data_IF_267248199062
#
_entry.id   IF_267248199062
#
_cell.length_a   1.000
_cell.length_b   1.000
_cell.length_c   1.000
_cell.angle_alpha   90.00
_cell.angle_beta   90.00
_cell.angle_gamma   90.00
#
_symmetry.space_group_name_H-M   'P 1'
#
loop_
_entity.id
_entity.type
_entity.pdbx_description
1 polymer ?
#
# COMPACT_ATOMS: atom_id res chain seq x y z
N UNK A 1 -10.88 -1.61 -1.45
CA UNK A 1 -11.51 -1.70 -0.24
C UNK A 1 -10.70 -2.41 0.27
N UNK A 2 -11.12 -2.09 1.81
CA UNK A 2 -10.57 -3.27 2.83
C UNK A 2 -10.73 -4.79 2.40
N UNK A 3 -11.95 -5.58 2.31
CA UNK A 3 -11.81 -7.02 1.54
C UNK A 3 -10.85 -7.41 0.56
N UNK A 4 -10.97 -6.46 -0.54
CA UNK A 4 -10.45 -6.75 -1.67
C UNK A 4 -8.58 -6.93 -1.12
N UNK A 5 -8.39 -5.78 -0.61
CA UNK A 5 -6.78 -5.39 0.04
C UNK A 5 -6.56 -6.74 0.86
N UNK A 6 -7.49 -6.73 2.08
CA UNK A 6 -7.64 -8.30 2.28
C UNK A 6 -7.07 -9.76 2.21
N UNK A 7 -7.87 -9.69 1.00
CA UNK A 7 -7.54 -10.95 0.51
C UNK A 7 -6.52 -11.25 -0.70
N UNK A 8 -6.49 -9.87 -1.27
CA UNK A 8 -4.98 -9.62 -2.02
C UNK A 8 -3.69 -10.00 -1.10
N UNK A 9 -3.38 -9.42 -0.08
CA UNK A 9 -2.27 -9.61 0.76
C UNK A 9 -2.74 -11.36 1.26
N UNK A 10 -3.65 -11.69 1.58
CA UNK A 10 -3.67 -13.29 1.77
C UNK A 10 -3.09 -14.05 0.63
N UNK A 11 -4.03 -13.81 -0.90
CA UNK A 11 -3.09 -14.99 -1.38
C UNK A 11 -1.78 -14.49 -2.27
N UNK A 12 -1.31 -13.20 -2.23
CA UNK A 12 0.02 -12.58 -2.12
C UNK A 12 1.08 -13.15 -1.42
N UNK A 13 0.83 -13.80 -0.30
CA UNK A 13 1.43 -14.06 0.85
C UNK A 13 1.32 -15.39 0.59
N UNK A 14 0.63 -16.17 -0.19
CA UNK A 14 0.07 -17.32 -0.56
C UNK A 14 -0.56 -18.29 0.31
N UNK A 15 -1.17 -17.94 1.72
CA UNK A 15 -2.04 -18.55 1.99
C UNK A 15 -3.51 -18.52 2.06
N UNK A 16 -3.65 -19.96 2.46
CA UNK A 16 -5.03 -19.96 2.72
C UNK A 16 -5.62 -19.17 3.56
N UNK A 17 -7.07 -19.35 3.82
CA UNK A 17 -7.75 -18.56 4.82
C UNK A 17 -7.46 -19.64 6.44
N UNK A 18 -7.30 -20.76 6.33
CA UNK A 18 -7.28 -21.64 7.68
C UNK A 18 -5.51 -21.11 7.79
N UNK A 19 -4.78 -21.00 7.25
CA UNK A 19 -3.37 -20.49 7.44
C UNK A 19 -3.16 -19.57 8.17
N UNK A 20 -3.60 -18.48 7.20
CA UNK A 20 -3.82 -16.81 8.02
C UNK A 20 -4.97 -16.90 9.25
N UNK A 21 -5.60 -17.47 9.52
CA UNK A 21 -6.27 -17.39 10.94
C UNK A 21 -5.29 -18.65 12.31
N UNK A 22 -4.35 -18.97 11.49
CA UNK A 22 -3.59 -20.12 12.11
C UNK A 22 -2.49 -19.05 13.02
N UNK A 23 -2.21 -18.41 11.41
CA UNK A 23 -0.86 -17.54 11.96
C UNK A 23 -1.52 -16.22 12.51
N UNK A 24 -2.32 -15.92 12.64
CA UNK A 24 -3.13 -14.02 13.63
C UNK A 24 -3.04 -14.54 14.67
N UNK A 25 -3.41 -16.27 14.73
CA UNK A 25 -3.90 -16.80 16.38
C UNK A 25 -2.53 -16.82 17.02
N UNK A 26 -1.35 -17.18 16.51
CA UNK A 26 -0.07 -17.61 16.85
C UNK A 26 0.60 -16.40 17.20
N UNK A 27 0.64 -15.01 16.81
CA UNK A 27 0.89 -13.01 17.27
C UNK A 27 0.87 -13.46 18.47
N UNK A 28 1.77 -13.51 19.35
CA UNK A 28 1.89 -12.94 20.42
C UNK A 28 1.67 -11.43 20.43
N UNK A 29 0.49 -11.15 20.96
CA UNK A 29 -0.19 -9.53 21.32
C UNK A 29 -1.27 -8.98 22.11
N UNK A 30 -0.52 -8.14 22.87
CA UNK A 30 -1.02 -7.50 24.22
C UNK A 30 -2.51 -7.44 24.27
N UNK A 31 -2.89 -6.95 22.37
CA UNK A 31 -4.18 -6.21 22.59
C UNK A 31 -5.18 -7.51 22.53
N UNK A 32 -4.91 -8.35 21.34
CA UNK A 32 -6.10 -9.47 21.10
C UNK A 32 -5.97 -10.81 21.26
N UNK A 33 -7.11 -10.82 22.24
CA UNK A 33 -6.73 -12.29 23.13
C UNK A 33 -7.98 -13.24 22.14
N UNK A 34 -8.44 -12.77 21.43
CA UNK A 34 -9.62 -13.59 20.46
C UNK A 34 -9.65 -14.25 19.47
N UNK A 35 -9.47 -15.76 19.18
CA UNK A 35 -9.02 -16.20 18.23
C UNK A 35 -9.57 -16.20 17.19
N UNK A 36 -8.71 -15.97 15.86
CA UNK A 36 -9.70 -15.83 14.49
C UNK A 36 -10.36 -17.36 14.34
N UNK A 37 -11.28 -17.34 13.69
CA UNK A 37 -11.80 -18.43 12.82
C UNK A 37 -11.60 -18.27 11.32
N UNK A 38 -11.56 -19.41 10.48
CA UNK A 38 -11.50 -19.57 9.38
C UNK A 38 -12.81 -18.91 8.72
N UNK A 39 -13.44 -19.15 9.17
CA UNK A 39 -14.96 -18.76 8.80
C UNK A 39 -15.55 -16.71 8.69
N UNK A 40 -15.05 -16.42 10.30
CA UNK A 40 -14.73 -14.87 10.39
C UNK A 40 -13.60 -14.18 8.96
N UNK A 41 -12.42 -14.95 8.91
CA UNK A 41 -11.63 -14.14 7.57
C UNK A 41 -12.14 -14.14 6.01
N UNK A 42 -12.96 -15.35 6.03
CA UNK A 42 -14.00 -15.26 4.60
C UNK A 42 -15.11 -14.64 4.67
N UNK A 43 -15.81 -14.06 5.63
CA UNK A 43 -16.50 -13.17 5.93
C UNK A 43 -16.15 -11.96 5.98
N UNK A 44 -14.92 -11.86 6.24
CA UNK A 44 -14.12 -10.05 6.16
C UNK A 44 -13.61 -9.83 4.39
N UNK A 45 -13.16 -10.98 4.12
CA UNK A 45 -12.87 -10.77 2.50
C UNK A 45 -13.97 -11.03 1.57
N UNK A 46 -15.22 -11.17 2.12
CA UNK A 46 -16.07 -10.74 0.95
C UNK A 46 -17.08 -9.49 1.47
N UNK A 47 -16.11 -8.76 2.32
CA UNK A 47 -17.28 -7.73 2.94
C UNK A 47 -18.55 -8.00 3.35
N UNK A 48 -18.79 -9.23 4.25
CA UNK A 48 -20.34 -9.71 4.95
C UNK A 48 -20.01 -9.21 6.25
N UNK A 49 -18.96 -8.65 6.87
CA UNK A 49 -18.70 -8.52 8.25
C UNK A 49 -17.86 -7.34 8.36
N UNK A 50 -17.93 -6.55 9.19
CA UNK A 50 -16.64 -5.73 9.70
C UNK A 50 -15.73 -5.80 10.59
N UNK A 51 -14.70 -6.28 10.69
CA UNK A 51 -13.15 -6.44 11.47
C UNK A 51 -13.62 -5.43 12.73
N UNK A 52 -13.09 -5.77 13.89
CA UNK A 52 -13.20 -4.88 15.01
C UNK A 52 -11.44 -3.97 14.82
N UNK A 53 -11.72 -2.44 15.31
CA UNK A 53 -10.32 -1.91 15.27
C UNK A 53 -9.32 -2.72 15.87
N UNK A 54 -9.17 -3.63 16.57
CA UNK A 54 -8.16 -4.38 16.97
C UNK A 54 -7.58 -5.45 15.89
N UNK A 55 -8.97 -5.82 15.18
CA UNK A 55 -8.64 -7.03 14.27
C UNK A 55 -7.97 -6.78 13.20
N UNK A 56 -7.91 -5.16 12.85
CA UNK A 56 -7.74 -4.49 11.63
C UNK A 56 -6.47 -4.28 11.84
N UNK A 57 -5.99 -4.08 13.34
CA UNK A 57 -4.50 -3.69 13.75
C UNK A 57 -3.62 -4.32 13.97
N UNK A 58 -4.40 -5.85 13.77
CA UNK A 58 -2.97 -7.26 13.89
C UNK A 58 -2.86 -7.12 12.80
N UNK A 59 -4.08 -7.52 11.65
CA UNK A 59 -3.78 -7.92 9.92
C UNK A 59 -2.48 -6.87 9.70
N UNK A 60 -3.01 -5.64 10.35
CA UNK A 60 -1.90 -4.84 9.44
C UNK A 60 -0.59 -4.83 10.20
N UNK A 61 -0.26 -5.36 11.30
CA UNK A 61 1.12 -5.37 11.85
C UNK A 61 1.54 -7.31 11.24
N UNK A 62 0.56 -8.04 11.23
CA UNK A 62 0.85 -9.84 10.20
C UNK A 62 1.57 -8.94 9.30
N UNK A 63 0.88 -8.19 8.23
CA UNK A 63 0.95 -7.58 6.93
C UNK A 63 2.19 -6.55 6.88
N UNK A 64 2.75 -6.21 7.58
CA UNK A 64 3.61 -5.13 7.38
C UNK A 64 2.96 -3.93 7.22
N UNK A 65 1.59 -3.99 7.07
CA UNK A 65 1.31 -2.28 6.13
C UNK A 65 0.40 -1.00 7.06
N UNK A 66 0.19 -0.79 6.51
CA UNK A 66 -0.75 0.52 7.53
C UNK A 66 -1.80 0.41 7.46
N UNK A 67 -2.34 0.67 8.29
CA UNK A 67 -3.70 0.74 8.54
C UNK A 67 -4.92 1.43 7.81
N UNK A 68 -4.45 2.57 7.34
CA UNK A 68 -5.08 3.64 6.73
C UNK A 68 -4.85 2.58 4.84
N UNK A 69 -3.94 1.60 4.64
CA UNK A 69 -3.41 0.98 3.47
C UNK A 69 -4.69 -0.21 3.69
N UNK A 70 -5.11 -1.19 4.74
CA UNK A 70 -5.83 -1.91 5.00
C UNK A 70 -7.16 -1.62 4.67
N UNK A 71 -7.66 -0.43 5.37
CA UNK A 71 -9.14 0.19 5.38
C UNK A 71 -9.63 0.87 4.51
N UNK A 72 -8.77 1.01 3.17
CA UNK A 72 -9.10 1.05 1.89
C UNK A 72 -8.99 3.26 1.34
N UNK A 73 -7.95 3.83 2.76
CA UNK A 73 -7.75 4.77 2.03
C UNK A 73 -6.04 4.57 1.21
N UNK A 74 -6.39 4.68 -0.25
CA UNK A 74 -5.44 5.01 -0.76
C UNK A 74 -5.76 6.54 -1.02
N UNK A 75 -4.21 7.63 -0.90
CA UNK A 75 -4.13 8.68 -1.85
C UNK A 75 -4.44 8.20 -3.33
N UNK A 76 -5.15 7.91 -4.52
CA UNK A 76 -4.95 7.36 -5.85
C UNK A 76 -4.35 8.23 -6.33
N UNK A 77 -4.48 9.67 -5.99
CA UNK A 77 -3.98 10.77 -6.41
C UNK A 77 -2.84 12.08 -5.50
N UNK A 78 -1.94 11.93 -5.70
CA UNK A 78 -1.06 12.53 -4.72
C UNK A 78 -0.99 13.78 -5.70
N UNK A 79 -1.17 15.31 -5.24
CA UNK A 79 -1.37 16.16 -6.15
C UNK A 79 0.66 16.33 -5.55
N UNK A 80 1.69 16.86 -6.70
CA UNK A 80 2.68 17.66 -6.41
C UNK A 80 2.83 18.52 -5.83
N UNK A 81 2.26 19.38 -6.39
CA UNK A 81 2.36 20.58 -5.41
C UNK A 81 1.78 20.85 -4.08
N UNK A 82 0.76 19.87 -3.09
CA UNK A 82 0.26 19.73 -2.13
C UNK A 82 1.68 19.27 -1.71
N UNK A 83 1.96 18.07 -2.09
CA UNK A 83 3.20 17.06 -1.27
C UNK A 83 4.14 18.00 -1.54
N UNK A 84 5.04 18.91 -2.26
CA UNK A 84 5.79 19.62 -2.43
C UNK A 84 5.85 21.16 -1.26
N UNK A 85 4.56 21.41 -0.73
CA UNK A 85 4.27 22.35 -0.28
C UNK A 85 3.82 22.30 1.35
N UNK A 86 3.73 20.77 1.72
CA UNK A 86 3.41 20.04 2.65
C UNK A 86 4.43 19.98 4.12
N UNK A 87 4.39 19.49 5.30
CA UNK A 87 5.56 19.11 6.27
C UNK A 87 5.86 17.96 6.02
N UNK A 88 5.03 17.50 4.83
CA UNK A 88 5.65 16.01 4.87
C UNK A 88 7.41 15.89 4.83
N UNK A 89 7.98 15.04 5.29
CA UNK A 89 9.39 14.21 5.19
C UNK A 89 9.48 13.73 4.19
N UNK A 90 9.81 13.96 2.82
CA UNK A 90 10.16 13.50 1.63
C UNK A 90 11.73 13.08 1.45
N UNK A 91 12.04 12.10 0.78
CA UNK A 91 13.15 11.23 0.59
C UNK A 91 13.34 11.29 -0.57
N UNK A 92 14.44 10.92 -1.19
CA UNK A 92 14.90 10.36 -3.05
C UNK A 92 15.96 9.35 -2.74
N UNK A 93 15.79 8.08 -3.31
CA UNK A 93 17.29 7.50 -3.05
C UNK A 93 17.46 7.47 -1.43
N UNK A 94 16.95 7.18 -0.61
CA UNK A 94 17.03 7.71 0.82
C UNK A 94 17.70 8.58 1.25
N UNK A 95 17.61 9.96 0.21
CA UNK A 95 18.40 11.29 0.48
C UNK A 95 16.91 12.23 1.21
N UNK A 96 16.98 12.66 2.15
CA UNK A 96 16.27 13.85 2.43
C UNK A 96 15.99 14.74 1.55
N UNK A 97 14.97 14.91 1.38
CA UNK A 97 14.65 16.71 0.52
C UNK A 97 14.83 17.61 1.32
N UNK A 98 15.68 18.46 1.40
CA UNK A 98 15.87 19.85 1.90
C UNK A 98 14.86 20.75 1.49
N UNK A 99 14.61 21.93 2.07
CA UNK A 99 13.16 22.99 1.31
C UNK A 99 13.98 23.61 -0.09
N UNK A 100 15.22 23.66 -0.02
CA UNK A 100 16.06 23.84 -0.87
C UNK A 100 15.96 23.47 -2.44
N UNK A 101 16.22 22.26 -1.96
CA UNK A 101 16.39 20.59 -2.66
C UNK A 101 14.02 20.49 -3.50
N UNK A 102 13.51 20.48 -2.58
CA UNK A 102 12.40 20.58 -2.63
C UNK A 102 11.76 21.96 -4.02
N UNK A 103 12.12 22.89 -3.66
CA UNK A 103 12.22 23.73 -4.38
C UNK A 103 12.37 23.81 -5.86
N UNK A 104 14.02 22.99 -5.74
CA UNK A 104 14.51 23.00 -7.28
C UNK A 104 13.47 22.32 -8.38
N UNK A 105 13.08 20.80 -7.24
CA UNK A 105 12.52 19.43 -8.26
C UNK A 105 11.13 20.31 -8.71
N UNK A 106 10.47 20.93 -7.67
CA UNK A 106 9.30 21.36 -7.76
C UNK A 106 9.59 22.45 -9.48
N UNK A 107 10.50 23.38 -9.68
CA UNK A 107 10.70 24.19 -10.70
C UNK A 107 11.38 23.28 -11.57
N UNK A 108 11.96 22.38 -12.03
CA UNK A 108 12.29 21.25 -12.76
C UNK A 108 10.94 20.69 -13.61
N UNK A 109 10.11 20.29 -12.39
CA UNK A 109 8.87 19.62 -12.83
C UNK A 109 7.79 20.53 -13.80
N UNK A 110 7.71 21.47 -12.93
CA UNK A 110 7.02 22.76 -13.12
C UNK A 110 7.23 22.99 -14.92
N UNK A 111 8.64 23.42 -14.95
CA UNK A 111 8.92 23.88 -16.13
C UNK A 111 8.64 22.71 -17.48
N UNK A 112 8.92 21.53 -17.11
CA UNK A 112 8.74 19.99 -17.84
C UNK A 112 7.34 20.39 -18.59
N UNK A 113 6.30 20.64 -17.54
CA UNK A 113 4.82 20.16 -17.54
C UNK A 113 4.11 21.54 -18.31
N UNK A 114 5.09 22.71 -18.00
CA UNK A 114 4.48 24.03 -19.31
C UNK A 114 5.41 24.01 -20.49
N UNK A 115 6.41 23.15 -20.98
CA UNK A 115 6.44 22.88 -22.15
C UNK A 115 5.11 22.28 -23.44
N UNK A 116 5.12 23.23 -24.22
CA UNK A 116 4.35 22.96 -25.56
C UNK A 116 4.75 21.27 -25.93
N UNK A 117 3.68 20.33 -25.40
CA UNK A 117 3.62 18.91 -25.96
C UNK A 117 3.56 18.78 -27.51
N UNK A 118 5.02 18.68 -28.45
CA UNK A 118 4.97 18.65 -29.57
C UNK A 118 4.30 17.16 -29.71
N UNK A 119 3.21 16.77 -30.15
CA UNK A 119 2.45 16.29 -30.43
C UNK A 119 2.70 15.40 -31.67
N UNK A 120 3.76 14.27 -31.36
CA UNK A 120 3.65 12.98 -31.93
C UNK A 120 4.68 11.73 -31.02
N UNK A 121 3.98 10.80 -30.38
CA UNK A 121 4.23 9.97 -30.24
C UNK A 121 2.96 9.36 -29.24
N UNK A 122 2.20 8.15 -29.89
CA UNK A 122 1.73 6.88 -29.01
C UNK A 122 2.10 7.00 -27.97
N UNK A 123 1.23 7.06 -27.16
CA UNK A 123 1.80 6.92 -25.41
C UNK A 123 0.98 5.17 -25.33
N UNK A 124 1.92 4.68 -25.57
CA UNK A 124 2.09 3.08 -25.15
C UNK A 124 2.60 3.20 -23.25
N UNK A 125 1.49 3.44 -22.66
CA UNK A 125 1.26 3.35 -21.21
C UNK A 125 2.96 1.96 -20.94
N UNK A 126 4.03 3.59 -20.25
CA UNK A 126 5.46 2.12 -19.77
C UNK A 126 4.83 2.05 -18.86
N UNK A 127 4.41 0.52 -18.65
CA UNK A 127 4.25 -0.11 -17.26
C UNK A 127 5.67 -0.12 -16.64
N UNK A 128 6.04 0.34 -15.51
CA UNK A 128 7.20 0.45 -14.55
C UNK A 128 7.06 -0.90 -14.03
N UNK A 129 7.61 -1.79 -15.08
CA UNK A 129 8.00 -3.22 -14.36
C UNK A 129 9.09 -3.35 -13.67
N UNK A 130 8.70 -3.32 -12.11
CA UNK A 130 10.19 -3.11 -11.12
C UNK A 130 10.49 -4.47 -10.88
N UNK A 131 10.81 -5.36 -12.25
CA UNK A 131 11.90 -6.32 -12.11
C UNK A 131 11.73 -7.25 -10.57
N UNK A 132 10.29 -7.62 -10.20
CA UNK A 132 10.39 -8.78 -9.49
C UNK A 132 10.44 -10.28 -10.47
N UNK A 133 11.69 -10.42 -10.18
CA UNK A 133 12.44 -11.74 -10.42
C UNK A 133 11.54 -12.87 -9.86
N UNK A 134 10.56 -13.44 -10.49
CA UNK A 134 9.71 -14.91 -9.80
C UNK A 134 11.19 -15.63 -10.29
N UNK A 135 12.16 -15.66 -9.88
CA UNK A 135 13.07 -17.32 -10.03
C UNK A 135 12.46 -18.44 -9.56
N UNK A 136 11.91 -18.96 -10.32
CA UNK A 136 11.44 -20.68 -10.75
C UNK A 136 11.97 -21.36 -8.89
N UNK A 137 10.75 -21.88 -8.68
CA UNK A 137 10.36 -22.82 -7.71
C UNK A 137 10.13 -23.81 -8.80
N UNK A 138 10.61 -25.00 -9.39
CA UNK A 138 10.42 -26.43 -9.78
C UNK A 138 9.57 -27.29 -9.14
#
# INVERSE_FOLDING_TARGET
>A
MFPERLRALRLGAGLSLSELAQALNQMEVSYSKRNKTISQIGKWERGTTTPSYLEVLQLAEYFQVSLDYLSGRSYDNYDLNELFASNAQLSFQQQKLTAKTRGEIYALIKGYLNQPIATNQTTEEISLDLGWDHSEHK
#
